data_IF_666743577160
#
_entry.id   IF_666743577160
#
_cell.length_a   1.000
_cell.length_b   1.000
_cell.length_c   1.000
_cell.angle_alpha   90.00
_cell.angle_beta   90.00
_cell.angle_gamma   90.00
#
_symmetry.space_group_name_H-M   'P 1'
#
loop_
_entity.id
_entity.type
_entity.pdbx_description
1 polymer ?
#
# COMPACT_ATOMS: atom_id res chain seq x y z
N UNK A 1 -6.89 -56.66 6.40
CA UNK A 1 -7.70 -55.12 5.33
C UNK A 1 -7.49 -54.32 5.72
N UNK A 2 -6.58 -53.80 6.26
CA UNK A 2 -6.56 -52.54 7.06
C UNK A 2 -5.65 -51.01 5.74
N UNK A 3 -5.14 -51.78 5.30
CA UNK A 3 -4.16 -50.69 4.35
C UNK A 3 -5.39 -49.28 3.74
N UNK A 4 -6.16 -49.79 3.20
CA UNK A 4 -6.95 -49.25 2.32
C UNK A 4 -7.20 -47.64 2.77
N UNK A 5 -7.40 -47.92 4.13
CA UNK A 5 -8.47 -47.12 4.91
C UNK A 5 -7.55 -45.54 5.07
N UNK A 6 -6.35 -46.18 5.25
CA UNK A 6 -5.17 -44.88 5.93
C UNK A 6 -4.58 -44.05 4.38
N UNK A 7 -4.95 -44.57 2.99
CA UNK A 7 -4.59 -44.22 1.77
C UNK A 7 -5.98 -43.52 1.80
N UNK A 8 -6.99 -43.33 1.97
CA UNK A 8 -8.07 -42.76 1.94
C UNK A 8 -7.89 -41.36 2.49
N UNK A 9 -7.69 -41.74 3.99
CA UNK A 9 -7.54 -40.59 4.74
C UNK A 9 -6.52 -39.98 4.41
N UNK A 10 -5.32 -40.09 4.01
CA UNK A 10 -4.29 -39.13 3.77
C UNK A 10 -4.59 -38.21 2.09
N UNK A 11 -5.21 -39.19 1.62
CA UNK A 11 -5.62 -38.56 0.08
C UNK A 11 -6.87 -37.18 0.13
N UNK A 12 -7.86 -37.77 1.64
CA UNK A 12 -8.87 -36.65 1.42
C UNK A 12 -8.24 -35.76 2.44
N UNK A 13 -7.14 -35.55 3.27
CA UNK A 13 -6.63 -34.47 3.88
C UNK A 13 -5.92 -34.06 3.27
N UNK A 14 -5.34 -34.09 1.80
CA UNK A 14 -4.42 -33.18 1.00
C UNK A 14 -5.60 -32.81 -0.19
N UNK A 15 -6.29 -33.62 -0.16
CA UNK A 15 -7.59 -32.69 -0.85
C UNK A 15 -8.48 -31.99 -0.13
N UNK A 16 -8.66 -31.57 1.13
CA UNK A 16 -9.23 -30.82 1.98
C UNK A 16 -8.46 -29.42 2.51
N UNK A 17 -6.69 -29.75 1.92
CA UNK A 17 -5.68 -28.93 1.72
C UNK A 17 -5.88 -27.87 0.80
N UNK A 18 -6.60 -28.32 -0.53
CA UNK A 18 -6.39 -28.10 -1.59
C UNK A 18 -7.67 -27.30 -2.24
N UNK A 19 -8.51 -27.87 -1.49
CA UNK A 19 -10.35 -26.97 -1.51
C UNK A 19 -10.95 -26.39 -0.79
N UNK A 20 -10.32 -25.20 -0.99
CA UNK A 20 -11.30 -24.41 0.21
C UNK A 20 -12.68 -24.84 0.21
N UNK A 21 -13.65 -24.48 0.72
CA UNK A 21 -15.35 -24.47 0.91
C UNK A 21 -15.51 -23.41 -0.15
N UNK A 22 -16.58 -23.56 -0.47
CA UNK A 22 -17.03 -22.50 -1.46
C UNK A 22 -17.40 -21.21 -1.18
N UNK A 23 -17.70 -21.07 0.59
CA UNK A 23 -17.67 -19.66 1.44
C UNK A 23 -16.31 -19.12 1.57
N UNK A 24 -15.50 -20.27 2.28
CA UNK A 24 -14.14 -19.50 2.21
C UNK A 24 -13.82 -19.18 1.05
N UNK A 25 -13.75 -19.62 -0.18
CA UNK A 25 -13.42 -18.95 -1.27
C UNK A 25 -14.19 -17.66 -1.69
N UNK A 26 -14.96 -17.52 -1.66
CA UNK A 26 -15.70 -16.32 -1.78
C UNK A 26 -15.46 -15.19 -0.88
N UNK A 27 -15.33 -15.54 0.33
CA UNK A 27 -14.35 -14.59 1.29
C UNK A 27 -13.09 -14.35 1.06
N UNK A 28 -12.44 -15.02 0.28
CA UNK A 28 -10.93 -14.98 -0.33
C UNK A 28 -11.09 -13.89 -1.70
N UNK A 29 -11.71 -13.61 -2.56
CA UNK A 29 -11.82 -13.45 -3.61
C UNK A 29 -12.89 -11.53 -3.15
N UNK A 30 -13.52 -11.43 -1.96
CA UNK A 30 -14.42 -10.76 -1.91
C UNK A 30 -13.14 -9.70 -0.93
N UNK A 31 -12.17 -10.64 -0.30
CA UNK A 31 -10.84 -9.63 0.46
C UNK A 31 -9.84 -9.02 -0.86
N UNK A 32 -10.09 -10.08 -2.03
CA UNK A 32 -9.09 -9.92 -2.78
C UNK A 32 -9.58 -8.40 -3.62
N UNK A 33 -10.99 -8.24 -3.86
CA UNK A 33 -11.53 -7.08 -4.54
C UNK A 33 -11.53 -5.80 -3.46
N UNK A 34 -11.65 -6.16 -2.14
CA UNK A 34 -11.82 -5.04 -1.24
C UNK A 34 -9.87 -4.39 -1.44
N UNK A 35 -9.02 -5.08 -1.75
CA UNK A 35 -7.19 -5.22 -2.03
C UNK A 35 -7.28 -4.06 -3.17
N UNK A 36 -8.17 -4.67 -4.06
CA UNK A 36 -7.83 -4.01 -5.50
C UNK A 36 -8.63 -2.35 -5.55
N UNK A 37 -9.98 -2.49 -5.04
CA UNK A 37 -10.58 -1.32 -5.04
C UNK A 37 -10.07 -0.18 -3.62
N UNK A 38 -9.15 -1.01 -2.87
CA UNK A 38 -8.32 0.54 -2.31
C UNK A 38 -6.87 0.60 -3.05
N UNK A 39 -6.38 -0.04 -3.62
CA UNK A 39 -5.38 0.29 -4.98
C UNK A 39 -5.72 1.41 -5.28
N UNK A 40 -6.93 1.33 -6.33
CA UNK A 40 -7.71 2.05 -7.41
C UNK A 40 -7.92 3.30 -6.58
N UNK A 41 -8.56 3.27 -5.73
CA UNK A 41 -9.18 4.13 -4.88
C UNK A 41 -8.05 5.55 -4.43
N UNK A 42 -6.29 4.62 -4.27
CA UNK A 42 -5.59 5.66 -4.00
C UNK A 42 -4.78 6.27 -5.39
N UNK A 43 -4.57 5.46 -6.33
CA UNK A 43 -4.12 5.90 -7.28
C UNK A 43 -5.14 7.00 -7.80
N UNK A 44 -6.48 7.15 -7.96
CA UNK A 44 -7.41 7.92 -8.13
C UNK A 44 -7.33 8.94 -7.41
N UNK A 45 -6.62 9.54 -6.24
CA UNK A 45 -6.81 10.22 -4.96
C UNK A 45 -5.50 10.71 -5.22
N UNK A 46 -4.34 9.75 -5.56
CA UNK A 46 -3.13 10.58 -5.79
C UNK A 46 -2.89 10.92 -7.55
N UNK A 47 -3.79 11.04 -8.32
CA UNK A 47 -3.96 11.70 -9.27
C UNK A 47 -4.55 13.00 -9.28
N UNK A 48 -5.65 12.89 -8.46
CA UNK A 48 -6.08 14.04 -8.38
C UNK A 48 -5.28 15.12 -7.21
N UNK A 49 -4.68 14.42 -6.54
CA UNK A 49 -4.04 15.05 -5.96
C UNK A 49 -2.52 15.72 -6.67
N UNK A 50 -1.91 15.27 -7.47
CA UNK A 50 -1.09 15.34 -8.22
C UNK A 50 -1.17 16.47 -9.27
N UNK A 51 -2.67 16.24 -9.80
CA UNK A 51 -2.92 17.01 -10.97
C UNK A 51 -3.02 18.60 -10.34
N UNK A 52 -3.60 18.51 -8.79
CA UNK A 52 -3.87 20.01 -8.24
C UNK A 52 -2.68 20.59 -8.14
N UNK A 53 -1.96 19.91 -7.57
CA UNK A 53 -0.31 20.15 -7.22
C UNK A 53 0.49 20.85 -8.36
N UNK A 54 -0.13 20.09 -10.12
CA UNK A 54 0.34 20.71 -11.12
C UNK A 54 -0.10 22.23 -11.56
N UNK A 55 -1.21 21.89 -11.24
CA UNK A 55 -1.85 23.47 -11.67
C UNK A 55 -1.70 24.26 -11.04
N UNK A 56 -1.70 24.27 -9.32
CA UNK A 56 -1.27 25.28 -7.96
C UNK A 56 0.07 25.69 -8.31
N UNK A 57 0.73 24.53 -8.51
CA UNK A 57 2.67 24.36 -8.41
C UNK A 57 2.48 25.78 -9.45
N UNK A 58 2.17 25.01 -10.43
CA UNK A 58 2.46 26.40 -12.15
C UNK A 58 2.07 27.28 -12.04
N UNK A 59 0.76 27.87 -11.60
CA UNK A 59 0.25 29.04 -11.61
C UNK A 59 1.11 29.77 -10.29
N UNK A 60 1.37 29.29 -9.31
CA UNK A 60 2.46 30.01 -7.80
C UNK A 60 3.67 30.49 -9.27
N UNK A 61 3.65 29.36 -9.61
CA UNK A 61 5.44 29.86 -10.22
C UNK A 61 5.52 30.81 -11.49
N UNK A 62 4.75 30.73 -11.72
CA UNK A 62 4.30 32.05 -12.92
C UNK A 62 3.47 33.16 -12.79
N UNK A 63 3.21 33.12 -11.15
CA UNK A 63 2.62 34.24 -10.58
C UNK A 63 4.04 35.16 -9.83
N UNK A 64 5.61 34.20 -9.65
CA UNK A 64 6.22 34.56 -9.10
C UNK A 64 7.52 34.64 -10.00
N UNK A 65 8.66 36.04 -9.30
CA UNK A 65 9.63 36.55 -10.00
C UNK A 65 10.82 35.60 -9.15
N UNK A 66 11.86 34.80 -9.85
CA UNK A 66 13.30 33.85 -9.44
C UNK A 66 13.70 34.70 -8.18
N UNK A 67 13.96 36.11 -8.25
CA UNK A 67 15.03 36.88 -7.25
C UNK A 67 13.93 37.38 -6.64
N UNK A 68 13.09 38.22 -6.64
CA UNK A 68 12.10 38.97 -6.08
C UNK A 68 11.37 37.81 -4.54
N UNK A 69 10.66 37.21 -5.68
CA UNK A 69 10.04 36.24 -4.72
C UNK A 69 10.29 34.85 -5.01
N UNK A 70 11.93 34.40 -4.62
CA UNK A 70 12.58 32.90 -4.43
C UNK A 70 12.02 32.26 -3.90
N UNK A 71 11.29 32.16 -3.16
CA UNK A 71 10.61 31.17 -1.58
C UNK A 71 9.13 31.08 -2.58
N UNK A 72 8.37 31.72 -3.12
CA UNK A 72 7.07 31.24 -3.61
C UNK A 72 7.46 30.22 -5.08
N UNK A 73 8.61 30.95 -5.63
CA UNK A 73 8.86 30.57 -7.24
C UNK A 73 9.05 29.07 -6.79
N UNK A 74 10.45 28.82 -6.06
CA UNK A 74 11.18 27.21 -5.51
C UNK A 74 10.15 26.41 -4.87
N UNK A 75 8.89 26.99 -4.29
CA UNK A 75 7.65 26.10 -3.53
C UNK A 75 6.47 25.51 -4.41
N UNK A 76 7.04 26.48 -5.79
CA UNK A 76 6.09 26.75 -6.94
C UNK A 76 6.63 25.38 -7.97
N UNK A 77 7.47 25.69 -8.29
CA UNK A 77 8.20 24.45 -9.31
C UNK A 77 8.36 23.24 -8.23
N UNK A 78 8.59 23.28 -7.89
CA UNK A 78 8.96 21.86 -6.54
C UNK A 78 7.35 21.36 -6.08
N UNK A 79 6.64 21.89 -6.10
CA UNK A 79 4.64 21.33 -5.71
C UNK A 79 4.62 20.79 -7.22
N UNK A 80 4.83 21.66 -8.56
CA UNK A 80 4.63 21.49 -9.85
C UNK A 80 5.17 19.33 -9.84
N UNK A 81 7.35 19.71 -9.63
CA UNK A 81 7.86 18.38 -10.22
C UNK A 81 6.70 16.85 -9.52
N UNK A 82 6.87 17.17 -7.98
CA UNK A 82 6.27 16.28 -7.14
C UNK A 82 4.24 15.80 -7.91
N UNK A 83 3.54 16.91 -8.04
CA UNK A 83 2.19 17.21 -8.55
C UNK A 83 2.55 15.86 -9.84
N UNK A 84 3.39 16.19 -10.49
CA UNK A 84 4.05 15.34 -11.97
C UNK A 84 4.11 14.04 -12.33
N UNK A 85 4.86 13.68 -11.15
CA UNK A 85 5.59 12.45 -10.68
C UNK A 85 4.11 11.16 -10.27
N UNK A 86 3.24 12.26 -9.11
CA UNK A 86 1.85 11.67 -8.70
C UNK A 86 1.36 11.44 -9.75
N UNK A 87 1.03 12.29 -10.51
CA UNK A 87 0.13 11.65 -12.03
C UNK A 87 0.58 10.83 -12.55
N UNK A 88 2.19 10.76 -12.93
CA UNK A 88 2.72 9.44 -13.77
C UNK A 88 2.32 7.99 -12.94
N UNK A 89 2.67 8.25 -11.84
CA UNK A 89 2.69 7.21 -10.82
C UNK A 89 1.20 6.42 -11.39
N UNK A 90 0.44 7.27 -10.38
CA UNK A 90 -1.01 6.83 -11.04
C UNK A 90 -1.83 6.51 -12.13
N UNK A 91 -1.17 7.42 -13.27
CA UNK A 91 -1.39 7.08 -14.34
C UNK A 91 -1.35 5.36 -14.97
N UNK A 92 0.20 4.96 -14.97
CA UNK A 92 0.61 4.14 -15.24
C UNK A 92 -0.39 3.08 -13.94
N UNK A 93 -0.59 3.09 -13.25
CA UNK A 93 -0.66 2.18 -11.80
C UNK A 93 -2.11 1.76 -12.34
N UNK A 94 -3.34 3.04 -12.55
CA UNK A 94 -4.93 3.03 -13.17
C UNK A 94 -4.44 2.05 -14.29
N UNK A 95 -3.54 2.09 -15.21
CA UNK A 95 -3.91 1.63 -16.24
C UNK A 95 -3.34 -0.27 -15.98
N UNK A 96 -2.38 -0.29 -15.35
CA UNK A 96 -2.15 -1.49 -15.00
C UNK A 96 -2.87 -2.45 -14.08
N UNK A 97 -4.00 -1.73 -13.36
CA UNK A 97 -5.00 -2.15 -12.85
C UNK A 97 -5.90 -2.91 -13.19
N UNK A 98 -6.28 -2.19 -14.25
CA UNK A 98 -7.64 -1.70 -15.33
C UNK A 98 -8.16 -3.59 -15.66
N UNK A 99 -6.80 -4.41 -15.50
CA UNK A 99 -7.10 -6.29 -16.44
C UNK A 99 -7.07 -6.66 -14.28
N UNK A 100 -6.83 -5.89 -13.59
CA UNK A 100 -6.54 -6.85 -11.98
C UNK A 100 -7.61 -7.75 -12.05
N UNK A 101 -7.45 -8.85 -10.98
CA UNK A 101 -9.22 -9.74 -10.77
C UNK A 101 -8.33 -10.25 -9.75
N UNK A 102 -9.39 -10.81 -8.63
CA UNK A 102 -9.67 -10.92 -7.28
C UNK A 102 -9.06 -12.16 -7.11
N UNK A 103 -7.75 -12.48 -6.76
CA UNK A 103 -7.08 -14.00 -6.11
C UNK A 103 -8.63 -15.05 -5.60
N UNK A 104 -8.38 -16.32 -5.84
CA UNK A 104 -9.68 -17.14 -5.75
C UNK A 104 -8.89 -18.13 -5.10
N UNK A 105 -7.86 -18.29 -4.47
CA UNK A 105 -6.99 -19.07 -3.58
C UNK A 105 -6.19 -18.05 -2.45
N UNK A 106 -6.51 -18.32 -1.30
CA UNK A 106 -6.59 -18.14 0.27
C UNK A 106 -4.48 -17.61 0.06
N UNK A 107 -4.01 -18.91 0.04
CA UNK A 107 -2.20 -18.66 -0.16
C UNK A 107 -2.35 -17.41 -1.34
N UNK A 108 -2.97 -17.43 -2.49
CA UNK A 108 -2.32 -16.35 -3.53
C UNK A 108 -2.84 -15.12 -3.48
N UNK A 109 -4.36 -14.49 -2.56
CA UNK A 109 -5.11 -13.25 -2.05
C UNK A 109 -3.80 -13.20 -0.34
N UNK A 110 -3.02 -14.06 0.20
CA UNK A 110 -1.88 -13.34 0.89
C UNK A 110 -0.67 -13.05 0.46
N UNK A 111 -0.29 -13.78 -0.63
CA UNK A 111 0.65 -13.06 -0.77
C UNK A 111 0.61 -11.93 -1.68
N UNK A 112 -0.71 -11.87 -2.29
CA UNK A 112 -0.88 -10.23 -2.93
C UNK A 112 -1.14 -9.25 -1.76
N UNK A 113 -1.71 -9.68 -0.90
CA UNK A 113 -1.65 -8.70 -0.12
C UNK A 113 -0.33 -8.18 0.75
N UNK A 114 0.03 -8.99 0.84
CA UNK A 114 1.53 -9.38 1.42
C UNK A 114 2.41 -8.13 0.52
N UNK A 115 2.54 -8.15 -0.65
CA UNK A 115 3.41 -7.37 -1.54
C UNK A 115 3.05 -6.03 -1.47
N UNK A 116 1.07 -5.42 -1.50
CA UNK A 116 0.80 -4.71 -1.53
C UNK A 116 1.08 -3.90 -0.03
N UNK A 117 1.03 -4.93 1.01
CA UNK A 117 1.54 -4.01 2.12
C UNK A 117 3.06 -3.45 2.83
N UNK A 118 3.76 -4.54 1.86
CA UNK A 118 5.30 -3.77 1.67
C UNK A 118 5.42 -3.11 0.99
N UNK A 119 4.77 -2.45 -0.43
CA UNK A 119 4.79 -1.50 -0.93
C UNK A 119 4.53 -0.14 0.02
N UNK A 120 3.49 -0.41 0.77
CA UNK A 120 2.78 0.90 1.49
C UNK A 120 3.94 1.04 2.58
N UNK A 121 4.66 0.30 3.34
CA UNK A 121 5.54 0.28 4.12
C UNK A 121 6.58 1.04 3.66
N UNK A 122 7.30 0.52 2.57
CA UNK A 122 8.59 1.19 1.77
C UNK A 122 7.81 2.78 1.35
N UNK A 123 6.92 3.26 1.17
CA UNK A 123 6.25 4.49 0.85
C UNK A 123 6.21 5.26 1.97
N UNK A 124 5.85 4.67 2.79
CA UNK A 124 5.72 5.43 4.69
C UNK A 124 7.15 5.77 4.73
N UNK A 125 8.33 4.65 4.69
CA UNK A 125 9.69 5.08 4.79
C UNK A 125 10.26 6.25 4.28
N UNK A 126 9.70 6.10 2.59
CA UNK A 126 10.64 6.98 1.00
C UNK A 126 9.87 8.69 2.13
N UNK A 127 8.52 8.71 2.67
CA UNK A 127 7.72 9.74 3.05
C UNK A 127 8.61 10.70 4.19
N UNK A 128 8.95 9.61 5.08
CA UNK A 128 10.05 10.44 6.46
C UNK A 128 11.22 10.24 5.87
N UNK A 129 11.51 9.60 4.68
CA UNK A 129 12.76 10.00 4.05
C UNK A 129 13.11 11.86 3.20
N UNK A 130 12.05 11.96 2.64
CA UNK A 130 11.52 13.11 2.08
C UNK A 130 11.39 14.48 3.25
N UNK A 131 10.27 14.14 4.26
CA UNK A 131 10.41 14.83 5.27
C UNK A 131 11.69 15.48 5.67
N UNK A 132 12.38 14.38 5.79
CA UNK A 132 13.88 14.73 6.70
C UNK A 132 15.08 15.50 5.63
N UNK A 133 14.33 15.09 4.00
CA UNK A 133 15.18 16.03 2.97
C UNK A 133 14.58 17.49 3.36
N UNK A 134 13.37 17.41 2.82
CA UNK A 134 13.14 18.65 2.75
C UNK A 134 13.20 19.83 4.15
N UNK A 135 13.54 19.29 5.30
CA UNK A 135 13.93 20.04 6.59
C UNK A 135 15.21 20.29 6.52
N UNK A 136 16.12 18.98 5.64
CA UNK A 136 17.34 19.85 5.52
C UNK A 136 17.92 20.99 4.89
N UNK A 137 16.80 20.68 3.38
CA UNK A 137 17.11 21.63 2.10
C UNK A 137 16.49 23.30 3.33
N UNK A 138 15.55 23.12 4.18
CA UNK A 138 15.20 24.55 4.94
C UNK A 138 16.43 24.74 5.79
N UNK A 139 17.10 23.87 6.83
CA UNK A 139 17.96 23.97 7.98
C UNK A 139 19.15 24.63 7.48
N UNK A 140 19.80 24.17 6.11
CA UNK A 140 20.96 24.08 5.61
C UNK A 140 21.30 25.71 4.61
N UNK A 141 19.73 25.98 4.41
CA UNK A 141 19.65 27.08 3.61
C UNK A 141 19.64 28.54 4.35
N UNK A 142 19.95 28.73 5.80
CA UNK A 142 20.70 29.06 6.54
C UNK A 142 21.82 29.40 6.59
N UNK A 143 22.45 28.40 6.43
CA UNK A 143 24.34 28.76 6.91
C UNK A 143 24.73 29.11 5.42
N UNK A 144 23.80 30.35 4.82
CA UNK A 144 24.71 31.35 4.15
C UNK A 144 25.24 31.08 2.70
N UNK A 145 23.51 30.04 2.15
CA UNK A 145 24.27 29.47 0.68
C UNK A 145 23.61 30.68 -0.25
N UNK A 146 24.09 30.44 -1.14
CA UNK A 146 23.45 31.23 -2.43
C UNK A 146 21.80 30.98 -2.76
N UNK A 147 21.26 31.65 -3.21
CA UNK A 147 19.66 31.33 -3.28
C UNK A 147 18.94 30.73 -1.98
N UNK A 148 19.42 30.92 -0.78
CA UNK A 148 18.65 30.98 0.32
C UNK A 148 16.83 30.75 0.89
N UNK A 149 16.77 31.73 0.27
CA UNK A 149 15.35 31.53 -0.24
C UNK A 149 14.34 30.73 -1.19
N UNK A 150 14.83 30.60 -2.08
CA UNK A 150 14.33 29.19 -3.12
C UNK A 150 14.62 27.91 -2.42
N UNK A 151 15.61 27.53 -1.66
CA UNK A 151 15.54 26.60 -0.66
C UNK A 151 15.12 26.14 0.27
N UNK A 152 14.24 27.12 0.51
CA UNK A 152 13.13 27.07 1.49
C UNK A 152 11.81 26.82 0.62
N UNK A 153 11.76 27.40 -0.05
CA UNK A 153 10.39 27.22 -0.88
C UNK A 153 10.17 25.67 -1.16
N UNK A 154 11.31 25.05 -1.47
CA UNK A 154 11.53 23.72 -2.27
C UNK A 154 11.33 22.83 -1.30
N UNK A 155 12.29 23.13 -0.16
CA UNK A 155 12.24 21.96 0.79
C UNK A 155 10.74 22.69 1.98
N UNK A 156 10.26 23.65 1.85
CA UNK A 156 8.69 23.27 3.10
C UNK A 156 8.04 22.78 1.73
N UNK A 157 8.18 22.73 0.77
CA UNK A 157 6.98 22.07 -0.15
C UNK A 157 7.58 20.69 -0.13
N UNK A 158 8.38 19.86 -0.07
CA UNK A 158 9.20 18.62 -0.28
C UNK A 158 8.30 18.12 1.38
N UNK A 159 8.38 18.73 2.60
CA UNK A 159 7.72 18.84 3.70
C UNK A 159 6.44 18.32 3.70
N UNK A 160 5.57 19.71 3.40
CA UNK A 160 4.25 19.34 3.30
C UNK A 160 3.52 18.47 2.35
N UNK A 161 4.44 18.16 1.18
CA UNK A 161 3.62 16.98 0.20
C UNK A 161 4.52 15.63 0.88
N UNK A 162 4.87 15.23 1.38
CA UNK A 162 5.65 14.17 2.25
C UNK A 162 5.01 13.94 3.48
N UNK A 163 4.26 14.85 4.07
CA UNK A 163 3.57 14.53 5.39
C UNK A 163 1.90 14.62 5.13
N UNK A 164 1.93 15.03 3.95
CA UNK A 164 0.49 14.63 3.65
C UNK A 164 0.63 13.09 2.99
N UNK A 165 1.53 12.36 2.17
CA UNK A 165 1.34 11.01 1.60
C UNK A 165 1.17 10.59 2.67
N UNK A 166 2.41 10.81 3.82
CA UNK A 166 2.49 9.70 4.44
C UNK A 166 1.15 9.28 5.86
N UNK A 167 0.66 10.78 6.01
CA UNK A 167 -1.11 10.08 6.39
C UNK A 167 -1.52 9.41 5.57
N UNK A 168 -1.82 9.92 4.21
CA UNK A 168 -2.63 8.93 3.45
C UNK A 168 -2.32 7.12 2.98
N UNK A 169 -0.96 7.33 3.50
CA UNK A 169 0.01 5.88 3.37
C UNK A 169 -0.15 5.11 4.57
N UNK A 170 -0.38 5.89 5.65
CA UNK A 170 -0.35 5.54 6.59
C UNK A 170 -1.97 4.45 7.20
N UNK A 171 -2.74 5.61 7.06
CA UNK A 171 -4.11 4.52 6.86
C UNK A 171 -4.53 4.03 5.91
N UNK A 172 -3.88 3.67 4.73
CA UNK A 172 -4.18 1.94 3.81
C UNK A 172 -3.14 1.16 4.43
N UNK A 173 -2.13 1.73 4.93
CA UNK A 173 -1.22 -0.07 5.36
C UNK A 173 -2.09 -0.10 6.43
N UNK A 174 -2.60 0.65 7.96
CA UNK A 174 -3.54 -0.01 8.55
C UNK A 174 -4.69 -0.67 7.89
N UNK A 175 -5.41 -0.26 6.57
CA UNK A 175 -6.29 -1.17 6.28
C UNK A 175 -5.61 -2.87 5.81
N UNK A 176 -4.50 -2.51 5.13
CA UNK A 176 -3.49 -3.57 4.39
C UNK A 176 -3.52 -4.83 5.51
N UNK A 177 -3.22 -3.98 6.67
CA UNK A 177 -2.70 -4.89 7.96
C UNK A 177 -4.26 -5.54 8.55
N UNK A 178 -5.46 -5.30 7.97
CA UNK A 178 -6.62 -5.36 9.04
C UNK A 178 -6.63 -7.02 7.90
N UNK A 179 -6.80 -6.49 6.63
CA UNK A 179 -6.95 -7.56 5.73
C UNK A 179 -6.01 -8.99 5.71
N UNK A 180 -4.70 -8.65 6.19
CA UNK A 180 -3.66 -9.48 6.14
C UNK A 180 -4.44 -10.59 7.75
N UNK A 181 -4.79 -9.79 8.59
CA UNK A 181 -5.50 -10.58 10.15
C UNK A 181 -6.66 -11.50 9.63
N UNK A 182 -7.78 -10.41 8.47
CA UNK A 182 -8.87 -11.51 8.70
C UNK A 182 -8.00 -12.84 7.41
N UNK A 183 -7.37 -12.47 6.12
CA UNK A 183 -6.81 -13.54 5.18
C UNK A 183 -6.22 -14.76 6.53
N UNK A 184 -5.21 -14.85 7.44
CA UNK A 184 -4.88 -15.11 8.36
C UNK A 184 -5.88 -16.43 8.86
N UNK A 185 -6.84 -15.34 9.51
CA UNK A 185 -8.57 -16.16 10.19
C UNK A 185 -8.92 -17.07 9.35
N UNK A 186 -9.39 -17.27 8.20
CA UNK A 186 -9.78 -17.66 7.18
C UNK A 186 -8.79 -19.35 6.86
N UNK A 187 -6.95 -19.07 6.96
CA UNK A 187 -6.63 -20.07 6.70
C UNK A 187 -6.39 -20.89 7.86
N UNK A 188 -6.93 -20.35 9.55
CA UNK A 188 -7.13 -21.17 10.54
C UNK A 188 -8.41 -21.95 10.45
N UNK A 189 -9.43 -21.28 10.06
CA UNK A 189 -10.45 -21.94 10.00
C UNK A 189 -10.45 -23.01 8.93
N UNK A 190 -9.66 -22.73 7.76
CA UNK A 190 -9.79 -24.03 6.56
C UNK A 190 -9.06 -25.19 6.93
N UNK A 191 -7.94 -24.99 7.79
CA UNK A 191 -7.45 -26.32 8.42
C UNK A 191 -8.54 -27.08 9.29
N UNK A 192 -8.84 -28.33 9.07
CA UNK A 192 -9.41 -29.42 9.61
C UNK A 192 -8.40 -29.35 10.93
N UNK A 193 -9.33 -29.70 12.11
CA UNK A 193 -8.59 -29.81 13.46
C UNK A 193 -8.23 -31.25 13.65
N UNK A 194 -7.08 -31.26 12.91
CA UNK A 194 -6.22 -32.12 13.10
C UNK A 194 -5.51 -32.55 14.34
N UNK A 195 -5.82 -31.94 15.51
CA UNK A 195 -5.27 -32.09 17.00
C UNK A 195 -6.04 -32.74 17.74
N UNK A 196 -7.91 -32.59 17.39
CA UNK A 196 -8.73 -33.25 18.38
C UNK A 196 -9.16 -34.60 18.21
N UNK A 197 -8.48 -35.51 16.85
CA UNK A 197 -8.83 -37.00 16.99
C UNK A 197 -8.03 -37.70 17.81
N UNK A 198 -6.74 -37.73 18.62
CA UNK A 198 -6.25 -38.66 18.94
C UNK A 198 -5.81 -38.67 20.66
N UNK A 199 -7.44 -37.88 21.33
CA UNK A 199 -7.00 -37.59 22.67
C UNK A 199 -9.02 -38.74 23.09
N UNK A 200 -9.55 -39.27 22.09
CA UNK A 200 -10.63 -40.08 22.43
C UNK A 200 -10.58 -41.76 22.26
N UNK A 201 -9.46 -42.33 22.35
CA UNK A 201 -8.99 -43.79 22.68
C UNK A 201 -8.35 -43.99 23.92
N UNK A 202 -9.35 -44.22 25.04
CA UNK A 202 -8.77 -44.84 25.83
C UNK A 202 -10.00 -45.07 27.18
N UNK A 203 -9.73 -46.59 27.44
CA UNK A 203 -10.15 -47.37 27.82
C UNK A 203 -11.36 -47.58 28.27
N UNK A 204 -12.25 -48.59 27.36
CA UNK A 204 -13.25 -49.36 28.06
C UNK A 204 -13.00 -50.89 28.52
N UNK A 205 -13.28 -50.85 29.69
CA UNK A 205 -12.92 -52.70 30.39
C UNK A 205 -14.02 -53.51 29.60
#
# INVERSE_FOLDING_TARGET
MSGANNRLAATALVAALVFSPPAAADDVRELGSERIDAGRTHLWRSLVWGGANVAGGLALTLASDRDDDAFRWGFGIQTTIWGSINVGIAGIGLAWMASSKPDSQALAANRSERRYHDILLFSLGLDIAYITAGTLLVTTSYYGLDSAREWRGQGTAIIIQGSALLVLEGLQWLGSRKRLDRLARLRLSAQPAAGGGLLGLTYSW
#
